data_IF_005339039479
#
_entry.id   IF_005339039479
#
_cell.length_a   1.000
_cell.length_b   1.000
_cell.length_c   1.000
_cell.angle_alpha   90.00
_cell.angle_beta   90.00
_cell.angle_gamma   90.00
#
_symmetry.space_group_name_H-M   'P 1'
#
loop_
_entity.id
_entity.type
_entity.pdbx_description
1 polymer ?
#
# COMPACT_ATOMS: atom_id res chain seq x y z
N UNK A 1 -0.15 -14.77 -31.21
CA UNK A 1 0.54 -13.87 -29.90
C UNK A 1 -0.08 -12.37 -30.28
N UNK A 2 -0.34 -11.79 -31.70
CA UNK A 2 -1.21 -10.29 -31.91
C UNK A 2 -2.39 -10.79 -31.49
N UNK A 3 -3.24 -11.96 -31.95
CA UNK A 3 -4.18 -11.92 -31.59
C UNK A 3 -5.02 -11.92 -29.87
N UNK A 4 -4.10 -12.59 -29.05
CA UNK A 4 -4.18 -12.82 -27.82
C UNK A 4 -3.92 -11.08 -27.28
N UNK A 5 -3.09 -10.29 -27.87
CA UNK A 5 -3.13 -9.26 -27.26
C UNK A 5 -3.81 -8.17 -27.74
N UNK A 6 -4.47 -8.39 -29.15
CA UNK A 6 -5.71 -7.51 -29.35
C UNK A 6 -6.69 -7.53 -28.50
N UNK A 7 -7.03 -8.38 -28.37
CA UNK A 7 -8.31 -8.99 -27.42
C UNK A 7 -8.13 -8.78 -25.56
N UNK A 8 -6.59 -9.34 -25.31
CA UNK A 8 -6.63 -8.77 -23.89
C UNK A 8 -6.48 -6.65 -23.83
N UNK A 9 -5.61 -6.63 -24.87
CA UNK A 9 -5.77 -4.95 -25.10
C UNK A 9 -7.63 -4.23 -25.15
N UNK A 10 -8.52 -4.87 -25.87
CA UNK A 10 -10.00 -4.74 -25.33
C UNK A 10 -10.50 -4.94 -24.16
N UNK A 11 -10.10 -6.24 -23.31
CA UNK A 11 -9.83 -6.35 -21.90
C UNK A 11 -9.55 -5.37 -20.64
N UNK A 12 -8.44 -4.78 -21.37
CA UNK A 12 -7.96 -3.66 -20.12
C UNK A 12 -7.88 -2.27 -20.67
N UNK A 13 -8.90 -2.03 -21.88
CA UNK A 13 -10.02 -0.80 -22.19
C UNK A 13 -10.92 -0.87 -21.02
N UNK A 14 -11.51 -2.01 -20.31
CA UNK A 14 -12.22 -1.49 -19.15
C UNK A 14 -11.92 -1.62 -18.14
N UNK A 15 -12.36 -0.56 -16.91
CA UNK A 15 -12.26 -0.83 -15.47
C UNK A 15 -12.89 -1.67 -15.03
N UNK A 16 -12.11 -2.39 -14.17
CA UNK A 16 -12.71 -3.61 -13.32
C UNK A 16 -12.89 -2.98 -12.34
N UNK A 17 -14.00 -3.46 -11.58
CA UNK A 17 -14.65 -2.95 -9.79
C UNK A 17 -13.36 -3.95 -9.30
N UNK A 18 -12.53 -5.27 -9.17
CA UNK A 18 -12.10 -5.88 -9.05
C UNK A 18 -10.87 -6.76 -9.08
N UNK A 19 -9.95 -6.06 -9.34
CA UNK A 19 -8.55 -6.87 -9.72
C UNK A 19 -7.70 -7.84 -8.68
N UNK A 20 -7.95 -9.07 -8.39
CA UNK A 20 -7.24 -9.40 -7.18
C UNK A 20 -6.40 -10.70 -7.87
N UNK A 21 -5.28 -10.39 -7.66
CA UNK A 21 -3.71 -11.16 -7.89
C UNK A 21 -3.58 -12.00 -6.71
N UNK A 22 -3.44 -13.72 -6.74
CA UNK A 22 -2.88 -14.48 -5.63
C UNK A 22 -2.20 -15.24 -6.49
N UNK A 23 -0.68 -14.99 -5.87
CA UNK A 23 0.79 -16.50 -6.36
C UNK A 23 0.43 -16.28 -7.62
N UNK A 24 -0.20 -15.36 -8.33
CA UNK A 24 0.11 -15.81 -9.94
C UNK A 24 1.48 -15.43 -10.62
N UNK A 25 2.28 -16.97 -11.19
CA UNK A 25 3.45 -16.47 -11.83
C UNK A 25 3.16 -15.44 -12.61
N UNK A 26 3.91 -13.95 -12.45
CA UNK A 26 4.07 -13.10 -12.85
C UNK A 26 5.17 -13.53 -14.15
N UNK A 27 5.37 -13.83 -15.13
CA UNK A 27 6.30 -14.25 -16.36
C UNK A 27 6.39 -12.70 -16.95
N UNK A 28 7.60 -12.83 -17.02
CA UNK A 28 8.20 -11.80 -17.36
C UNK A 28 8.08 -11.52 -18.77
N UNK A 29 8.33 -12.56 -19.53
CA UNK A 29 8.35 -12.21 -21.18
C UNK A 29 6.86 -12.18 -21.26
N UNK A 30 5.55 -12.19 -20.65
CA UNK A 30 4.36 -12.29 -20.99
C UNK A 30 4.00 -10.77 -20.45
N UNK A 31 5.19 -10.31 -19.94
CA UNK A 31 4.15 -8.70 -19.77
C UNK A 31 5.32 -7.91 -20.94
N UNK A 32 5.96 -8.05 -21.03
CA UNK A 32 6.71 -7.52 -22.04
C UNK A 32 6.18 -7.54 -23.52
N UNK A 33 5.98 -8.88 -23.83
CA UNK A 33 4.85 -9.09 -24.75
C UNK A 33 3.74 -8.20 -25.08
N UNK A 34 3.21 -8.39 -23.70
CA UNK A 34 1.39 -7.79 -23.61
C UNK A 34 1.77 -6.43 -23.28
N UNK A 35 2.64 -5.58 -22.68
CA UNK A 35 2.88 -4.32 -22.16
C UNK A 35 3.76 -3.54 -22.76
N UNK A 36 5.21 -4.21 -22.69
CA UNK A 36 6.32 -3.54 -23.67
C UNK A 36 6.12 -3.41 -24.88
N UNK A 37 6.19 -3.94 -25.51
CA UNK A 37 6.49 -4.27 -27.54
C UNK A 37 5.94 -3.37 -28.11
N UNK A 38 4.99 -2.32 -27.96
CA UNK A 38 4.23 -1.12 -28.40
C UNK A 38 5.72 0.12 -28.45
N UNK A 39 7.11 0.16 -28.99
CA UNK A 39 7.35 1.49 -28.98
C UNK A 39 6.67 2.44 -30.39
N UNK A 40 5.61 1.98 -30.92
CA UNK A 40 5.05 2.42 -32.21
C UNK A 40 3.76 3.27 -31.84
N UNK A 41 3.11 3.31 -30.34
CA UNK A 41 2.24 4.38 -29.56
C UNK A 41 2.22 3.83 -28.15
N UNK A 42 3.03 5.35 -28.07
CA UNK A 42 4.15 5.96 -26.86
C UNK A 42 3.03 5.59 -26.03
N UNK A 43 1.72 4.69 -26.08
CA UNK A 43 1.48 3.97 -24.08
C UNK A 43 1.62 3.04 -24.02
N UNK A 44 1.94 2.16 -23.12
CA UNK A 44 2.10 0.99 -22.47
C UNK A 44 0.56 0.55 -22.01
N UNK A 45 0.02 -0.59 -22.47
CA UNK A 45 -0.77 -1.20 -21.53
C UNK A 45 -1.44 -1.36 -20.51
N UNK A 46 -2.38 -0.53 -19.89
CA UNK A 46 -2.63 -0.71 -18.50
C UNK A 46 -3.70 -1.42 -18.09
N UNK A 47 -4.03 -2.12 -16.82
CA UNK A 47 -5.16 -2.59 -16.35
C UNK A 47 -5.65 -1.59 -15.54
N UNK A 48 -7.22 -1.17 -15.52
CA UNK A 48 -7.55 -0.18 -14.98
C UNK A 48 -8.56 -1.04 -14.11
N UNK A 49 -8.36 -0.69 -12.23
CA UNK A 49 -9.45 -1.05 -11.58
C UNK A 49 -9.73 -0.42 -10.47
N UNK A 50 -10.88 -0.12 -9.91
CA UNK A 50 -11.00 0.32 -8.74
C UNK A 50 -10.34 0.25 -7.47
N UNK A 51 -10.13 -1.31 -7.33
CA UNK A 51 -9.09 -2.15 -5.78
C UNK A 51 -8.64 -3.63 -7.01
N UNK A 52 -6.98 -3.18 -6.27
CA UNK A 52 -6.50 -4.51 -6.79
C UNK A 52 -6.17 -4.84 -5.52
N UNK A 53 -6.07 -6.40 -5.22
CA UNK A 53 -5.56 -6.98 -3.91
C UNK A 53 -4.97 -7.76 -4.20
N UNK A 54 -3.50 -7.78 -3.74
CA UNK A 54 -2.63 -8.29 -3.68
C UNK A 54 -2.22 -9.75 -2.84
N UNK A 55 -2.51 -11.11 -3.02
CA UNK A 55 -2.42 -11.95 -1.81
C UNK A 55 -1.23 -12.29 -2.03
N UNK A 56 -0.50 -12.29 -1.17
CA UNK A 56 1.01 -12.57 -1.01
C UNK A 56 1.15 -13.91 -0.02
N UNK A 57 1.49 -15.21 -0.90
CA UNK A 57 1.19 -16.48 0.53
C UNK A 57 3.18 -16.94 0.04
N UNK A 58 3.21 -17.29 -1.66
CA UNK A 58 4.75 -17.69 -1.75
C UNK A 58 5.28 -17.02 -3.11
N UNK A 59 5.80 -15.67 -3.10
CA UNK A 59 6.00 -15.08 -4.21
C UNK A 59 6.91 -14.79 -3.77
N UNK A 60 7.53 -13.82 -5.28
CA UNK A 60 8.70 -12.66 -4.91
C UNK A 60 7.58 -11.47 -4.74
N UNK A 61 7.67 -10.67 -3.60
CA UNK A 61 6.77 -9.45 -3.99
C UNK A 61 7.26 -8.39 -4.08
N UNK A 62 8.65 -8.27 -4.09
CA UNK A 62 9.31 -7.00 -5.48
C UNK A 62 8.27 -7.29 -6.50
N UNK A 63 8.94 -8.28 -7.29
CA UNK A 63 8.00 -8.33 -8.71
C UNK A 63 6.68 -8.14 -9.04
N UNK A 64 5.45 -8.59 -8.22
CA UNK A 64 4.44 -8.38 -7.90
C UNK A 64 4.10 -6.93 -7.26
N UNK A 65 4.91 -5.92 -6.50
CA UNK A 65 4.83 -4.59 -6.37
C UNK A 65 5.30 -3.66 -7.57
N UNK A 66 6.22 -4.28 -8.21
CA UNK A 66 6.95 -3.93 -9.70
C UNK A 66 5.90 -3.93 -10.81
N UNK A 67 5.46 -5.33 -10.60
CA UNK A 67 4.10 -5.04 -11.92
C UNK A 67 3.22 -4.24 -11.11
N UNK A 68 2.66 -4.34 -10.01
CA UNK A 68 1.56 -3.44 -10.05
C UNK A 68 1.74 -1.71 -9.82
N UNK A 69 2.95 -1.15 -9.73
CA UNK A 69 3.06 0.21 -9.89
C UNK A 69 3.59 0.31 -11.48
N UNK A 70 4.01 -0.52 -12.43
CA UNK A 70 4.20 -0.20 -14.02
C UNK A 70 3.16 -0.57 -14.50
N UNK A 71 2.00 -1.45 -14.49
CA UNK A 71 1.16 -1.22 -15.46
C UNK A 71 -0.26 -1.65 -14.91
N UNK A 72 -0.76 -1.09 -13.38
CA UNK A 72 -1.57 -1.33 -12.81
C UNK A 72 -2.41 0.55 -12.46
N UNK A 73 -3.39 0.45 -12.69
CA UNK A 73 -3.67 2.19 -12.44
C UNK A 73 -4.92 1.79 -11.49
N UNK A 74 -4.99 2.05 -10.27
CA UNK A 74 -6.11 1.72 -9.32
C UNK A 74 -6.26 2.96 -8.47
N UNK A 75 -7.48 3.06 -7.86
CA UNK A 75 -7.94 3.96 -6.45
C UNK A 75 -7.13 3.32 -5.19
N UNK A 76 -7.80 1.69 -5.01
CA UNK A 76 -6.61 1.02 -4.04
C UNK A 76 -6.16 0.15 -4.46
N UNK A 77 -4.71 -0.04 -3.91
CA UNK A 77 -4.47 -1.24 -3.58
C UNK A 77 -4.36 -1.85 -2.24
N UNK A 78 -4.38 -3.08 -1.99
CA UNK A 78 -4.56 -3.95 -0.65
C UNK A 78 -3.56 -4.99 -0.77
N UNK A 79 -2.67 -5.23 -0.04
CA UNK A 79 -2.26 -5.82 0.20
C UNK A 79 -1.91 -7.29 1.32
N UNK A 80 -2.44 -8.06 1.38
CA UNK A 80 -2.66 -9.28 2.26
C UNK A 80 -1.40 -10.47 2.30
N UNK A 81 -0.28 -10.04 3.69
CA UNK A 81 0.36 -10.85 3.53
C UNK A 81 -0.05 -11.77 4.77
N UNK A 82 0.24 -13.39 4.14
CA UNK A 82 0.11 -14.49 4.79
C UNK A 82 1.25 -14.85 5.84
N UNK A 83 0.55 -15.31 7.06
CA UNK A 83 1.71 -15.68 8.38
C UNK A 83 2.94 -16.47 7.87
N UNK A 84 3.36 -17.16 6.81
CA UNK A 84 4.60 -18.02 6.45
C UNK A 84 5.27 -16.96 5.34
N UNK A 85 5.28 -15.89 5.14
CA UNK A 85 6.05 -14.92 3.93
C UNK A 85 7.27 -14.25 5.17
N UNK A 86 8.56 -14.42 4.90
CA UNK A 86 9.21 -13.65 5.17
C UNK A 86 9.43 -12.12 5.18
N UNK A 87 10.04 -11.82 6.30
CA UNK A 87 9.79 -10.23 6.45
C UNK A 87 9.98 -9.12 5.12
N UNK A 88 9.65 -9.13 4.38
CA UNK A 88 9.82 -8.19 3.39
C UNK A 88 9.38 -6.71 3.19
N UNK A 89 9.68 -6.31 4.72
CA UNK A 89 9.29 -5.02 5.37
C UNK A 89 10.22 -3.87 4.01
N UNK A 90 11.18 -3.62 4.27
CA UNK A 90 11.54 -2.65 3.19
C UNK A 90 11.07 -2.65 1.77
N UNK A 91 10.58 -3.63 1.58
CA UNK A 91 10.39 -3.92 0.05
C UNK A 91 8.72 -2.86 0.14
N UNK A 92 8.07 -3.22 1.12
CA UNK A 92 6.83 -2.70 1.49
C UNK A 92 7.25 -1.27 1.79
N UNK A 93 7.95 -1.01 2.49
CA UNK A 93 8.25 0.29 3.12
C UNK A 93 8.26 1.28 2.06
N UNK A 94 9.52 0.98 0.81
CA UNK A 94 10.14 1.41 -0.38
C UNK A 94 8.54 1.79 -0.92
N UNK A 95 7.83 0.73 -1.15
CA UNK A 95 6.64 0.99 -2.18
C UNK A 95 5.58 2.23 -1.58
N UNK A 96 5.37 1.98 -0.21
CA UNK A 96 4.72 2.98 -0.01
C UNK A 96 5.18 4.24 0.16
N UNK A 97 6.38 4.57 0.19
CA UNK A 97 7.25 5.69 0.28
C UNK A 97 7.65 6.39 -1.17
N UNK A 98 7.49 5.72 -2.04
CA UNK A 98 7.78 6.13 -3.31
C UNK A 98 6.54 5.76 -4.58
N UNK A 99 5.12 6.13 -3.86
CA UNK A 99 4.32 5.61 -5.18
C UNK A 99 3.91 7.02 -5.58
N UNK A 100 4.42 8.23 -5.16
CA UNK A 100 4.07 9.50 -5.75
C UNK A 100 2.51 9.67 -5.71
N UNK A 101 1.29 9.55 -5.00
CA UNK A 101 -0.05 9.28 -4.73
C UNK A 101 -0.76 8.94 -6.10
N UNK A 102 0.19 7.97 -6.67
CA UNK A 102 -0.44 6.80 -8.13
C UNK A 102 -1.45 6.13 -7.50
N UNK A 103 -1.63 5.84 -6.53
CA UNK A 103 -3.04 5.00 -5.49
C UNK A 103 -3.11 5.56 -4.57
N UNK A 104 -4.86 6.20 -5.06
CA UNK A 104 -5.52 7.47 -3.76
C UNK A 104 -5.11 6.17 -2.04
N UNK A 105 -5.42 5.01 -2.13
CA UNK A 105 -5.11 3.99 -0.87
C UNK A 105 -3.91 3.02 -1.52
N UNK A 106 -3.13 3.32 -0.16
CA UNK A 106 -2.60 1.51 0.00
C UNK A 106 -2.86 1.07 1.35
N UNK A 107 -3.69 -0.09 0.99
CA UNK A 107 -3.88 -1.22 2.22
C UNK A 107 -2.89 -2.13 3.10
N UNK A 108 -2.38 -2.75 3.63
CA UNK A 108 -1.52 -3.83 4.37
C UNK A 108 -2.08 -4.06 5.56
N UNK A 109 -2.66 -5.67 4.89
CA UNK A 109 -3.65 -6.41 6.21
C UNK A 109 -2.31 -7.64 6.78
N UNK A 110 -2.84 -7.90 7.73
CA UNK A 110 -2.57 -9.00 8.31
C UNK A 110 -0.78 -8.65 8.39
N UNK A 111 -0.92 -7.67 9.32
CA UNK A 111 0.47 -7.32 9.88
C UNK A 111 0.73 -8.15 10.72
N UNK A 112 2.02 -9.45 10.55
CA UNK A 112 2.51 -10.19 12.29
C UNK A 112 3.27 -9.68 12.91
N UNK A 113 3.80 -10.05 13.70
CA UNK A 113 4.79 -9.58 14.80
C UNK A 113 6.18 -9.28 13.99
N UNK A 114 6.28 -10.45 12.70
CA UNK A 114 7.41 -10.40 11.97
C UNK A 114 7.37 -8.80 11.18
N UNK A 115 6.22 -8.35 11.20
CA UNK A 115 6.25 -6.87 10.46
C UNK A 115 5.88 -5.19 11.31
N UNK A 116 6.10 -5.58 12.63
CA UNK A 116 6.20 -4.38 13.28
C UNK A 116 6.84 -3.04 13.42
N UNK A 117 7.52 -3.22 12.36
CA UNK A 117 8.92 -2.09 12.23
C UNK A 117 7.99 -1.29 11.18
N UNK A 118 7.45 -1.95 10.16
CA UNK A 118 6.76 -1.21 8.95
C UNK A 118 5.70 0.38 9.67
N UNK A 119 5.19 0.23 10.60
CA UNK A 119 4.66 1.66 11.27
C UNK A 119 5.73 2.62 11.57
N UNK A 120 6.66 2.00 12.54
CA UNK A 120 7.41 3.01 13.16
C UNK A 120 8.60 4.02 11.33
N UNK A 121 8.92 2.73 10.77
CA UNK A 121 9.34 3.36 9.20
C UNK A 121 8.58 4.31 9.14
N UNK A 122 7.33 4.13 9.00
CA UNK A 122 6.28 5.22 8.29
C UNK A 122 6.42 6.48 8.63
N UNK A 123 6.34 6.41 9.95
CA UNK A 123 6.26 7.29 11.25
C UNK A 123 7.84 8.14 11.24
N UNK A 124 8.74 7.85 11.31
CA UNK A 124 10.19 7.98 10.77
C UNK A 124 9.95 8.69 9.89
N UNK A 125 9.52 8.34 8.31
CA UNK A 125 9.77 8.64 7.04
C UNK A 125 8.60 10.49 6.75
N UNK A 126 7.57 10.05 7.79
CA UNK A 126 6.65 11.21 8.19
C UNK A 126 7.75 12.27 8.28
N UNK A 127 8.23 12.04 9.59
CA UNK A 127 9.26 13.18 10.12
C UNK A 127 10.47 13.61 9.52
N UNK A 128 10.77 12.87 9.14
CA UNK A 128 12.68 13.10 8.30
C UNK A 128 12.77 13.51 6.93
N UNK A 129 11.43 12.88 6.12
CA UNK A 129 12.16 12.76 4.73
C UNK A 129 11.83 14.42 4.53
N UNK A 130 12.96 14.27 3.41
CA UNK A 130 13.01 15.30 2.24
C UNK A 130 11.95 15.51 1.31
N UNK A 131 11.28 14.35 0.68
CA UNK A 131 11.13 13.56 -0.09
C UNK A 131 9.36 13.22 -0.11
N UNK A 132 8.86 13.58 1.41
CA UNK A 132 7.77 13.20 2.22
C UNK A 132 6.58 13.46 0.69
N UNK A 133 6.25 14.22 0.08
CA UNK A 133 5.41 14.03 -1.27
C UNK A 133 5.83 12.60 -2.17
N UNK A 134 6.07 11.80 -1.97
CA UNK A 134 6.31 10.95 -3.16
C UNK A 134 5.75 9.55 -2.27
N UNK A 135 5.56 9.92 -1.01
CA UNK A 135 4.59 8.89 -0.08
C UNK A 135 3.00 8.99 -0.15
N UNK A 136 2.71 7.36 -0.22
CA UNK A 136 0.88 7.09 -0.78
C UNK A 136 0.68 8.58 0.57
N UNK A 137 -0.75 9.14 -0.26
CA UNK A 137 -1.23 9.96 0.27
C UNK A 137 -2.12 9.04 1.64
N UNK A 138 -2.81 8.26 0.99
CA UNK A 138 -3.65 7.47 2.56
C UNK A 138 -2.87 6.24 2.64
N UNK A 139 -2.87 5.64 3.68
CA UNK A 139 -2.01 4.46 3.84
C UNK A 139 -2.91 3.62 5.00
N UNK A 140 -3.65 2.13 5.14
CA UNK A 140 -4.18 1.10 6.11
C UNK A 140 -3.30 0.55 6.74
N UNK A 141 -2.95 0.51 7.50
CA UNK A 141 -2.40 -0.46 8.19
C UNK A 141 -3.15 -1.19 9.09
N UNK A 142 -3.86 -2.43 8.65
CA UNK A 142 -4.60 -3.38 9.63
C UNK A 142 -3.61 -4.52 10.21
N UNK A 143 -4.24 -4.65 11.97
CA UNK A 143 -3.97 -5.46 12.54
C UNK A 143 -2.60 -5.49 13.11
N UNK A 144 -2.23 -4.42 13.16
CA UNK A 144 -0.57 -3.69 13.63
C UNK A 144 -0.58 -4.71 15.25
N UNK A 145 0.80 -4.75 15.61
CA UNK A 145 0.95 -5.37 17.10
C UNK A 145 0.88 -4.44 17.92
N UNK A 146 0.72 -4.56 18.82
CA UNK A 146 0.73 -3.29 20.06
C UNK A 146 2.17 -3.43 20.70
N UNK A 147 2.77 -2.55 21.41
CA UNK A 147 2.37 -1.17 21.42
C UNK A 147 2.43 -0.29 20.19
N UNK A 148 1.90 0.86 19.76
CA UNK A 148 1.80 1.83 18.28
C UNK A 148 2.55 2.87 19.35
N UNK A 149 3.45 3.08 18.89
CA UNK A 149 4.14 4.70 19.60
C UNK A 149 3.60 5.34 19.06
N UNK A 150 3.17 6.78 19.14
CA UNK A 150 3.38 8.00 18.40
C UNK A 150 4.46 8.50 18.48
N UNK A 151 5.13 9.47 17.90
CA UNK A 151 5.87 10.70 17.87
C UNK A 151 5.95 11.29 18.92
N UNK A 152 6.54 11.88 19.69
CA UNK A 152 6.41 12.96 20.88
C UNK A 152 6.40 14.25 20.23
N UNK A 153 6.19 14.31 18.95
CA UNK A 153 6.01 15.68 18.13
C UNK A 153 4.84 16.01 17.65
N UNK A 154 3.95 14.92 17.55
CA UNK A 154 2.47 14.85 17.26
C UNK A 154 1.67 15.28 18.15
N UNK A 155 0.58 15.64 17.82
CA UNK A 155 -0.16 16.94 18.32
C UNK A 155 -1.76 15.93 18.38
N UNK A 156 -2.20 15.27 19.47
CA UNK A 156 -3.40 14.62 19.79
C UNK A 156 -4.54 15.66 19.20
N UNK A 157 -5.36 15.68 18.29
CA UNK A 157 -6.31 16.35 17.87
C UNK A 157 -7.99 15.81 17.96
N UNK A 158 -8.23 14.85 18.43
CA UNK A 158 -9.15 14.08 18.49
C UNK A 158 -9.04 12.47 19.64
N UNK A 159 -10.05 12.25 20.55
CA UNK A 159 -10.16 11.19 21.11
C UNK A 159 -12.11 11.02 20.34
N UNK A 160 -11.91 9.86 19.84
CA UNK A 160 -13.81 9.26 19.83
C UNK A 160 -13.84 8.29 21.04
N UNK A 161 -14.77 8.30 21.95
CA UNK A 161 -14.99 7.33 22.70
C UNK A 161 -15.76 6.11 22.33
N UNK A 162 -16.09 6.20 21.10
CA UNK A 162 -16.55 4.28 20.53
C UNK A 162 -16.71 4.60 19.25
N UNK A 163 -16.16 3.37 18.36
CA UNK A 163 -15.07 2.61 18.59
C UNK A 163 -13.81 3.58 18.90
N UNK A 164 -13.00 3.53 20.22
CA UNK A 164 -12.03 3.58 20.61
C UNK A 164 -11.19 4.10 20.12
N UNK A 165 -10.34 5.30 19.40
CA UNK A 165 -9.85 5.69 18.33
C UNK A 165 -9.37 7.02 18.66
N UNK A 166 -7.84 6.69 18.90
CA UNK A 166 -7.09 8.23 19.02
C UNK A 166 -6.57 9.04 17.89
N UNK A 167 -6.45 10.49 17.68
CA UNK A 167 -6.34 10.76 15.83
C UNK A 167 -5.26 11.78 16.65
N UNK A 168 -4.19 12.21 15.78
CA UNK A 168 -2.67 12.53 15.98
C UNK A 168 -2.59 13.22 15.06
N UNK A 169 -1.88 14.48 14.98
CA UNK A 169 -1.64 15.25 13.63
C UNK A 169 0.39 15.22 13.65
N UNK A 170 0.54 14.71 12.54
CA UNK A 170 2.19 14.80 12.81
C UNK A 170 2.53 15.68 11.62
N UNK A 171 3.56 17.01 11.86
CA UNK A 171 4.08 17.38 10.72
C UNK A 171 5.28 16.97 10.10
N UNK A 172 5.92 17.12 9.23
CA UNK A 172 7.03 17.19 8.49
C UNK A 172 8.21 18.33 9.07
N UNK A 173 9.11 17.66 9.78
CA UNK A 173 10.56 18.74 9.86
C UNK A 173 10.68 19.53 8.90
N UNK A 174 11.26 19.22 7.31
CA UNK A 174 11.90 20.09 6.22
C UNK A 174 10.55 20.86 6.02
N UNK A 175 9.16 20.35 6.03
CA UNK A 175 8.19 20.80 5.46
C UNK A 175 7.14 20.96 6.29
N UNK A 176 6.94 21.66 7.67
CA UNK A 176 5.70 21.66 8.39
C UNK A 176 4.37 22.24 8.06
N UNK A 177 4.34 23.04 6.18
CA UNK A 177 3.21 22.66 5.49
C UNK A 177 2.44 21.44 5.44
N UNK A 178 3.05 20.46 5.56
CA UNK A 178 2.89 19.03 4.75
C UNK A 178 2.58 17.97 6.33
N UNK A 179 1.12 17.88 6.68
CA UNK A 179 0.87 17.19 7.72
C UNK A 179 0.07 16.44 7.44
N UNK A 180 0.11 15.02 8.00
CA UNK A 180 -0.67 13.64 8.79
C UNK A 180 -1.50 13.58 9.74
N UNK A 181 -2.96 13.27 9.49
CA UNK A 181 -3.60 12.75 10.50
C UNK A 181 -3.05 11.28 10.23
N UNK A 182 -3.01 10.07 11.46
CA UNK A 182 -2.79 9.64 12.36
C UNK A 182 -4.27 8.49 12.86
N UNK A 183 -4.94 8.14 12.45
CA UNK A 183 -5.96 7.52 13.47
C UNK A 183 -5.38 6.22 13.53
N UNK A 184 -5.12 6.10 14.95
CA UNK A 184 -5.38 4.59 15.73
C UNK A 184 -6.58 4.06 16.34
N UNK A 185 -7.15 2.84 15.97
CA UNK A 185 -8.70 2.05 16.43
C UNK A 185 -8.05 0.94 16.88
N UNK A 186 -9.13 0.51 18.01
CA UNK A 186 -8.97 -0.99 17.71
C UNK A 186 -9.01 -1.93 16.50
N UNK A 187 -7.92 -2.90 16.35
CA UNK A 187 -8.20 -4.11 15.91
C UNK A 187 -8.79 -5.37 16.35
N UNK A 188 -9.67 -5.88 15.92
CA UNK A 188 -9.85 -7.13 16.54
C UNK A 188 -8.69 -8.05 15.53
N UNK A 189 -8.37 -9.25 15.87
CA UNK A 189 -8.08 -10.27 15.25
C UNK A 189 -8.69 -11.60 15.71
N UNK A 190 -9.34 -12.16 14.84
CA UNK A 190 -9.92 -13.71 15.79
C UNK A 190 -8.60 -14.82 15.93
N UNK A 191 -7.44 -14.88 15.48
CA UNK A 191 -6.63 -15.88 15.43
C UNK A 191 -5.57 -15.89 16.81
N UNK A 192 -5.25 -14.82 17.52
CA UNK A 192 -4.48 -14.83 18.47
C UNK A 192 -4.84 -13.91 20.04
N UNK A 193 -5.54 -13.81 20.20
CA UNK A 193 -6.49 -13.12 21.39
C UNK A 193 -5.15 -11.99 21.76
N UNK A 194 -4.31 -11.43 20.96
CA UNK A 194 -3.85 -10.15 21.04
C UNK A 194 -4.50 -9.07 20.62
N UNK A 195 -3.99 -8.07 21.66
CA UNK A 195 -4.33 -6.98 21.04
C UNK A 195 -3.86 -6.24 19.40
N UNK A 196 -4.67 -5.90 18.97
CA UNK A 196 -3.73 -5.52 17.69
C UNK A 196 -4.78 -4.26 17.63
N UNK A 197 -3.89 -3.10 16.93
CA UNK A 197 -4.75 -1.63 16.59
C UNK A 197 -4.65 -1.35 14.87
N UNK A 198 -5.75 -1.06 14.53
CA UNK A 198 -5.77 -0.75 12.56
C UNK A 198 -5.29 0.46 12.88
N UNK A 199 -4.45 0.97 11.88
CA UNK A 199 -3.74 2.48 12.12
C UNK A 199 -4.11 2.85 10.51
N UNK A 200 -4.35 4.38 9.83
CA UNK A 200 -4.82 4.91 9.56
C UNK A 200 -4.25 5.89 9.23
N UNK A 201 -3.31 6.53 8.03
CA UNK A 201 -2.43 7.69 8.18
C UNK A 201 -2.75 8.26 6.60
N UNK A 202 -3.29 9.63 6.99
CA UNK A 202 -3.58 10.71 5.51
C UNK A 202 -3.04 11.91 5.48
N UNK A 203 -2.63 12.27 4.70
CA UNK A 203 -2.18 13.62 4.03
C UNK A 203 -3.35 14.46 4.24
N UNK A 204 -3.40 15.44 4.95
CA UNK A 204 -4.52 16.24 5.34
C UNK A 204 -4.73 18.05 4.65
N UNK A 205 -3.26 18.07 3.75
CA UNK A 205 -3.09 19.40 3.37
C UNK A 205 -2.27 19.29 1.92
#
# INVERSE_FOLDING_TARGET
MKIARYLLGYLFKCTFDCLYLSDAIINQQMLELLFDENKTNNLPLQIHSRRTILNIIRGDMEQFLNFIYNYVLADKVEIDIWRDSEPKIDILFRFITTTEDKFGTVSVNRLTRLHQNLYELIIQHIETSKNILKMAKKIELKHVYTPVEISGRAKNIKSDSYPSSTTHELSNIHNPKIKFSIRIGSGVTDIDLVETKDVMIERIN
#
